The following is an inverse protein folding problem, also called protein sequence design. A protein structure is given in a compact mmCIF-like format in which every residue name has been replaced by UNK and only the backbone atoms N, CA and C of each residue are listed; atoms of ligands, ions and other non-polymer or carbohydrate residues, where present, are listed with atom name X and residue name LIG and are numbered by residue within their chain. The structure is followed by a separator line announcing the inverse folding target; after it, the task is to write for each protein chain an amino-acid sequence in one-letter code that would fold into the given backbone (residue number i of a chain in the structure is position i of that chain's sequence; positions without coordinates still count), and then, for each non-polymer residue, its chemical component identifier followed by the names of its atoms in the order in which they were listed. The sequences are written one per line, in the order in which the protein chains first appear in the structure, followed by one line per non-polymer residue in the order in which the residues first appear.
data_IF_597353800874
#
_entry.id   IF_597353800874
#
_cell.length_a   1.000
_cell.length_b   1.000
_cell.length_c   1.000
_cell.angle_alpha   90.00
_cell.angle_beta   90.00
_cell.angle_gamma   90.00
#
_symmetry.space_group_name_H-M   'P 1'
#
loop_
_entity.id
_entity.type
_entity.pdbx_description
1 polymer ?
#
# COMPACT_ATOMS: atom_id res chain seq x y z
N UNK A 1 -2.74 9.44 -38.92
CA UNK A 1 -2.67 7.79 -38.58
C UNK A 1 -2.06 7.55 -37.27
N UNK A 2 -3.07 7.41 -36.36
CA UNK A 2 -3.04 6.87 -34.76
C UNK A 2 -2.09 5.81 -35.22
N UNK A 3 -0.83 6.13 -34.21
CA UNK A 3 -0.26 5.30 -33.76
C UNK A 3 -0.36 4.01 -33.35
N UNK A 4 -0.09 2.72 -34.03
CA UNK A 4 -0.82 1.63 -33.10
C UNK A 4 -0.16 1.65 -31.89
N UNK A 5 1.37 2.31 -31.36
CA UNK A 5 1.34 2.33 -30.20
C UNK A 5 0.49 2.76 -29.23
N UNK A 6 0.03 3.63 -29.55
CA UNK A 6 -1.07 4.43 -28.78
C UNK A 6 -2.46 3.57 -27.89
N UNK A 7 -2.49 2.73 -29.28
CA UNK A 7 -3.68 1.86 -29.11
C UNK A 7 -3.33 0.59 -27.80
N UNK A 8 -2.09 0.07 -27.92
CA UNK A 8 -1.88 -0.64 -26.72
C UNK A 8 -1.58 -0.86 -25.76
N UNK A 9 -1.44 0.67 -25.32
CA UNK A 9 -1.37 1.53 -23.56
C UNK A 9 -2.53 1.40 -23.27
N UNK A 10 -3.97 1.34 -23.70
CA UNK A 10 -5.46 1.52 -23.32
C UNK A 10 -5.88 -0.26 -22.62
N UNK A 11 -5.13 -1.05 -23.08
CA UNK A 11 -5.46 -2.55 -23.17
C UNK A 11 -4.55 -3.27 -21.67
N UNK A 12 -3.70 -2.77 -21.62
CA UNK A 12 -2.90 -3.21 -20.14
C UNK A 12 -4.20 -2.81 -18.87
N UNK A 13 -4.22 -4.15 -18.04
CA UNK A 13 -5.37 -3.88 -16.64
C UNK A 13 -4.40 -2.87 -15.99
N UNK A 14 -4.28 -2.05 -15.60
CA UNK A 14 -4.58 -0.88 -14.81
C UNK A 14 -4.90 -1.50 -13.25
N UNK A 15 -3.98 -1.69 -12.71
CA UNK A 15 -3.96 -1.56 -10.81
C UNK A 15 -5.14 -0.47 -10.47
N UNK A 16 -6.30 -0.66 -10.61
CA UNK A 16 -6.93 0.32 -9.55
C UNK A 16 -6.33 0.52 -7.80
N UNK A 17 -6.08 0.93 -7.93
CA UNK A 17 -4.93 1.83 -6.57
C UNK A 17 -5.49 2.71 -5.34
N UNK A 18 -5.21 2.72 -4.51
CA UNK A 18 -5.78 3.60 -3.77
C UNK A 18 -5.36 4.84 -3.81
N UNK A 19 -5.58 6.18 -3.98
CA UNK A 19 -5.11 7.67 -3.62
C UNK A 19 -4.84 8.01 -2.19
N UNK A 20 -4.88 9.20 -2.25
CA UNK A 20 -4.72 9.96 -1.02
C UNK A 20 -6.12 9.75 -0.48
N UNK A 21 -7.29 10.18 -0.81
CA UNK A 21 -8.77 9.91 -0.52
C UNK A 21 -9.04 8.30 0.19
N UNK A 22 -8.63 7.36 -1.06
CA UNK A 22 -8.76 6.29 -0.28
C UNK A 22 -8.54 6.11 0.94
N UNK A 23 -6.82 6.28 0.73
CA UNK A 23 -6.44 5.91 1.91
C UNK A 23 -6.75 6.75 3.59
N UNK A 24 -7.53 7.79 3.39
CA UNK A 24 -7.71 8.68 4.13
C UNK A 24 -9.20 7.78 4.77
N UNK A 25 -10.12 7.52 3.78
CA UNK A 25 -11.68 6.96 4.04
C UNK A 25 -11.55 5.95 5.08
N UNK A 26 -10.35 4.82 4.59
CA UNK A 26 -9.83 3.83 5.32
C UNK A 26 -9.52 3.64 6.26
N UNK A 27 -8.46 5.15 6.74
CA UNK A 27 -8.40 4.90 8.00
C UNK A 27 -8.99 5.69 8.84
N UNK A 28 -10.48 6.79 8.28
CA UNK A 28 -11.24 6.98 8.96
C UNK A 28 -11.84 5.85 9.69
N UNK A 29 -12.68 5.23 8.75
CA UNK A 29 -13.28 3.93 8.48
C UNK A 29 -12.76 3.37 9.83
N UNK A 30 -11.68 2.58 9.92
CA UNK A 30 -10.96 1.81 11.02
C UNK A 30 -10.91 2.59 12.04
N UNK A 31 -10.71 4.35 12.34
CA UNK A 31 -11.13 4.69 13.64
C UNK A 31 -11.64 4.33 14.65
N UNK A 32 -12.80 4.14 13.68
CA UNK A 32 -14.44 3.90 14.48
C UNK A 32 -14.25 2.88 15.16
N UNK A 33 -14.05 1.40 14.77
CA UNK A 33 -13.89 0.13 15.18
C UNK A 33 -12.64 -0.17 16.12
N UNK A 34 -11.82 1.02 16.37
CA UNK A 34 -10.88 0.99 17.83
C UNK A 34 -11.65 0.40 19.10
N UNK A 35 -10.83 -0.22 20.08
CA UNK A 35 -10.92 -0.66 21.18
C UNK A 35 -10.37 0.73 21.90
N UNK A 36 -10.68 0.66 23.00
CA UNK A 36 -9.87 1.66 24.12
C UNK A 36 -8.57 1.43 24.18
N UNK A 37 -7.56 0.56 24.18
CA UNK A 37 -6.83 0.44 23.76
C UNK A 37 -5.77 0.92 22.73
N UNK A 38 -6.35 0.33 22.02
CA UNK A 38 -6.08 0.92 20.37
C UNK A 38 -5.86 2.47 20.28
N UNK A 39 -7.14 3.02 20.72
CA UNK A 39 -7.22 3.98 20.79
C UNK A 39 -6.07 5.11 21.72
N UNK A 40 -5.76 4.80 22.70
CA UNK A 40 -4.68 5.22 23.54
C UNK A 40 -3.45 5.25 22.90
N UNK A 41 -3.06 4.27 22.64
CA UNK A 41 -1.44 3.97 22.35
C UNK A 41 -1.36 4.80 20.92
N UNK A 42 -2.62 4.71 19.88
CA UNK A 42 -2.28 5.67 18.92
C UNK A 42 -2.48 6.97 19.03
N UNK A 43 -2.90 7.87 20.11
CA UNK A 43 -2.93 9.04 20.77
C UNK A 43 -1.62 8.75 21.00
N UNK A 44 -0.71 8.14 21.54
CA UNK A 44 0.35 8.34 22.21
C UNK A 44 1.47 8.45 21.58
N UNK A 45 1.26 7.76 19.93
CA UNK A 45 2.43 7.55 19.02
C UNK A 45 1.85 8.88 18.62
N UNK A 46 0.53 9.50 17.59
CA UNK A 46 0.46 10.41 16.88
C UNK A 46 0.11 11.92 17.37
N UNK A 47 -0.30 11.64 19.16
CA UNK A 47 -0.56 13.43 19.71
C UNK A 47 -2.01 13.19 19.81
N UNK A 48 -2.32 13.89 20.51
CA UNK A 48 -4.03 14.17 20.99
C UNK A 48 -4.77 15.09 20.14
N UNK A 49 -5.55 14.83 19.53
CA UNK A 49 -6.49 15.51 18.49
C UNK A 49 -5.88 15.06 17.08
N UNK A 50 -5.32 14.17 17.21
CA UNK A 50 -4.29 14.44 15.59
C UNK A 50 -5.43 12.88 14.64
N UNK A 51 -5.79 13.54 14.11
CA UNK A 51 -6.66 12.31 13.13
C UNK A 51 -5.43 11.70 12.08
N UNK A 52 -5.94 10.34 12.40
CA UNK A 52 -5.11 9.06 11.51
C UNK A 52 -5.23 9.05 10.29
N UNK A 53 -6.41 9.65 9.43
CA UNK A 53 -6.08 9.85 8.34
C UNK A 53 -5.17 10.70 7.56
N UNK A 54 -5.15 12.03 8.24
CA UNK A 54 -4.29 13.07 7.62
C UNK A 54 -2.95 12.51 7.56
N UNK A 55 -2.59 11.26 7.83
CA UNK A 55 -1.00 10.64 8.10
C UNK A 55 -1.07 9.31 7.01
N UNK A 56 -2.45 9.09 6.80
CA UNK A 56 -3.04 7.48 6.31
C UNK A 56 -1.66 7.41 4.80
N UNK A 57 -1.36 8.52 4.17
CA UNK A 57 -0.84 8.91 2.54
C UNK A 57 0.90 9.45 3.10
N UNK A 58 1.04 9.11 4.23
CA UNK A 58 2.85 9.32 4.47
C UNK A 58 3.53 8.63 3.74
N UNK A 59 3.30 7.54 3.75
CA UNK A 59 4.25 6.34 2.88
C UNK A 59 4.44 6.78 1.66
N UNK A 60 3.15 6.72 0.95
CA UNK A 60 3.71 7.22 -0.40
C UNK A 60 3.82 8.71 -0.71
N UNK A 61 3.90 9.43 0.19
CA UNK A 61 3.81 11.20 0.10
C UNK A 61 5.94 11.14 0.35
N UNK A 62 6.52 10.33 1.23
CA UNK A 62 7.35 10.59 1.45
C UNK A 62 8.54 9.68 0.48
N UNK A 63 7.66 8.92 -0.85
CA UNK A 63 8.28 7.73 -1.85
C UNK A 63 8.16 8.74 -3.11
N UNK A 64 7.31 9.99 -3.09
CA UNK A 64 6.86 10.79 -4.06
C UNK A 64 7.34 12.06 -4.07
N UNK A 65 8.00 12.46 -2.38
CA UNK A 65 8.37 13.69 -1.97
C UNK A 65 9.31 14.23 -2.44
N UNK A 66 9.73 15.42 -1.79
CA UNK A 66 11.16 15.60 -1.52
C UNK A 66 12.53 14.99 -1.10
N UNK A 67 11.84 13.97 -0.73
CA UNK A 67 12.97 13.00 -0.16
C UNK A 67 12.81 12.00 -0.53
N UNK A 68 12.16 11.54 -1.64
CA UNK A 68 12.36 10.15 -2.32
C UNK A 68 13.59 8.89 -2.44
N UNK A 69 14.37 10.03 -2.14
CA UNK A 69 16.01 9.18 -2.30
C UNK A 69 16.27 8.50 -1.06
N UNK A 70 15.76 9.29 0.03
CA UNK A 70 16.10 8.31 1.28
C UNK A 70 14.45 7.43 1.61
N UNK A 71 13.73 7.38 0.44
CA UNK A 71 12.53 6.80 1.24
C UNK A 71 12.53 5.30 -0.21
N UNK A 72 13.29 5.39 -1.40
CA UNK A 72 12.81 4.98 -2.07
C UNK A 72 13.07 2.91 -2.10
N UNK A 73 13.45 2.81 -0.90
CA UNK A 73 13.87 1.23 -0.55
C UNK A 73 12.43 1.23 -0.18
N UNK A 74 11.66 1.71 -0.04
CA UNK A 74 10.36 1.57 0.78
C UNK A 74 9.43 1.23 -0.31
N UNK A 75 9.57 1.72 -1.54
CA UNK A 75 8.87 1.60 -2.99
C UNK A 75 8.23 -0.08 -3.12
N UNK A 76 8.81 -1.13 -2.92
CA UNK A 76 8.08 -2.31 -2.64
C UNK A 76 7.71 -2.73 -1.62
N UNK A 77 7.07 -2.27 -0.51
CA UNK A 77 6.60 -2.48 0.65
C UNK A 77 5.18 -2.08 0.11
N UNK A 78 4.82 -1.31 -0.70
CA UNK A 78 3.12 -0.92 -1.03
C UNK A 78 2.33 -1.89 -1.64
N UNK A 79 2.90 -2.99 -2.31
CA UNK A 79 2.05 -4.17 -3.39
C UNK A 79 3.04 -5.70 -3.08
N UNK A 80 2.56 -6.68 -3.48
CA UNK A 80 2.77 -8.02 -3.68
C UNK A 80 2.73 -8.01 -5.26
N UNK A 81 3.67 -8.54 -5.98
CA UNK A 81 3.12 -9.35 -6.95
C UNK A 81 2.88 -10.40 -7.32
N UNK A 82 1.78 -11.22 -7.14
CA UNK A 82 2.13 -12.32 -7.54
C UNK A 82 2.13 -13.09 -9.09
N UNK A 83 2.85 -13.90 -9.35
CA UNK A 83 2.67 -14.77 -10.45
C UNK A 83 1.78 -14.80 -10.93
N UNK A 84 1.25 -14.48 -12.24
CA UNK A 84 0.25 -15.32 -13.49
C UNK A 84 1.11 -16.25 -14.42
N UNK A 85 0.91 -17.44 -14.41
CA UNK A 85 0.95 -17.94 -15.43
C UNK A 85 0.64 -18.05 -16.55
N UNK A 86 0.59 -17.85 -17.99
CA UNK A 86 -0.08 -18.16 -19.04
C UNK A 86 -1.32 -17.75 -19.02
N UNK A 87 -1.89 -16.59 -19.15
CA UNK A 87 -3.70 -15.69 -19.54
C UNK A 87 -4.37 -16.41 -18.64
N UNK A 88 -4.16 -17.62 -17.50
CA UNK A 88 -5.07 -17.87 -16.87
C UNK A 88 -5.57 -16.85 -15.29
N UNK A 89 -6.34 -15.84 -15.85
CA UNK A 89 -6.49 -15.56 -15.07
C UNK A 89 -7.71 -15.93 -13.63
N UNK A 90 -7.80 -17.41 -13.93
CA UNK A 90 -8.82 -18.18 -13.25
C UNK A 90 -8.07 -18.54 -11.64
N UNK A 91 -6.90 -18.37 -11.35
CA UNK A 91 -6.09 -19.11 -10.25
C UNK A 91 -4.89 -18.21 -9.99
N UNK A 92 -5.55 -17.20 -9.70
CA UNK A 92 -4.39 -16.38 -8.98
C UNK A 92 -4.42 -16.39 -7.12
N UNK A 93 -2.77 -16.50 -6.96
CA UNK A 93 -3.15 -16.98 -5.94
C UNK A 93 -1.88 -16.08 -4.90
N UNK A 94 -1.75 -15.69 -3.86
CA UNK A 94 -0.81 -15.51 -3.24
C UNK A 94 -0.51 -16.34 -2.18
N UNK A 95 1.20 -16.77 -2.66
CA UNK A 95 1.98 -17.31 -2.23
C UNK A 95 3.46 -16.69 -1.15
N UNK A 96 3.12 -16.65 0.32
CA UNK A 96 4.15 -15.64 0.51
C UNK A 96 5.65 -15.67 0.16
N UNK A 97 6.05 -17.32 0.61
CA UNK A 97 7.37 -17.77 -0.09
C UNK A 97 7.84 -17.58 -1.33
N UNK A 98 6.96 -17.23 -2.54
CA UNK A 98 6.92 -16.80 -3.59
C UNK A 98 6.96 -15.20 -4.22
N UNK A 99 6.06 -15.10 -3.41
CA UNK A 99 5.64 -13.50 -4.13
C UNK A 99 6.25 -12.42 -3.22
N UNK A 100 6.76 -12.77 -1.98
CA UNK A 100 7.27 -11.52 -0.68
C UNK A 100 8.31 -12.16 -0.81
N UNK A 101 9.60 -12.24 -1.38
CA UNK A 101 10.41 -12.31 -1.82
C UNK A 101 11.97 -11.56 -0.31
N UNK A 102 12.57 -12.57 0.86
CA UNK A 102 12.97 -11.45 1.78
C UNK A 102 11.62 -10.92 2.35
N UNK A 103 11.09 -11.05 2.92
CA UNK A 103 10.18 -10.43 3.44
C UNK A 103 9.62 -8.41 3.02
N UNK A 104 10.39 -8.79 2.03
CA UNK A 104 10.35 -7.31 1.08
C UNK A 104 8.80 -7.15 0.19
N UNK A 105 7.77 -7.04 0.72
CA UNK A 105 6.53 -6.79 0.35
C UNK A 105 5.70 -6.45 1.42
N UNK A 106 4.37 -5.97 0.67
CA UNK A 106 3.19 -5.25 1.81
C UNK A 106 2.86 -6.25 2.67
N UNK A 107 2.60 -7.46 2.51
CA UNK A 107 2.56 -8.34 3.84
C UNK A 107 3.39 -8.73 4.77
N UNK A 108 4.97 -8.35 3.68
CA UNK A 108 6.43 -8.74 4.92
C UNK A 108 6.08 -7.19 5.73
N UNK A 109 5.92 -6.24 5.15
CA UNK A 109 6.03 -5.00 5.81
C UNK A 109 5.01 -4.90 6.89
N UNK A 110 3.49 -5.45 6.90
CA UNK A 110 2.75 -5.42 7.79
C UNK A 110 3.49 -6.34 8.92
N UNK A 111 3.74 -7.70 8.41
CA UNK A 111 4.56 -8.59 9.90
C UNK A 111 5.55 -7.89 10.62
N UNK A 112 6.71 -7.09 9.81
CA UNK A 112 7.52 -5.99 10.34
C UNK A 112 6.77 -5.00 11.10
N UNK A 113 6.43 -4.50 10.90
CA UNK A 113 5.57 -2.90 11.41
C UNK A 113 4.59 -3.19 12.82
N UNK A 114 4.25 -3.97 12.34
CA UNK A 114 3.31 -5.08 13.83
C UNK A 114 3.97 -5.22 15.10
N UNK A 115 5.47 -6.07 14.47
CA UNK A 115 6.04 -6.46 15.69
C UNK A 115 7.02 -5.47 16.44
N UNK A 116 7.05 -3.96 15.99
CA UNK A 116 7.84 -3.31 16.29
C UNK A 116 7.19 -2.46 17.70
#
# INVERSE_FOLDING_TARGET
MINRAILAAFVLPGALAWGRDGHAAIADAAKDYFNSNANKTVTEIMGDGVRIADYSSLPDSVLHGPHAAEWEWSAGLHYADTHITDGEVSFISFVYSRDCKDDYCVAGAIKNYTSR
#
